data_IF_475210860052
#
_entry.id   IF_475210860052
#
_cell.length_a   1.000
_cell.length_b   1.000
_cell.length_c   1.000
_cell.angle_alpha   90.00
_cell.angle_beta   90.00
_cell.angle_gamma   90.00
#
_symmetry.space_group_name_H-M   'P 1'
#
loop_
_entity.id
_entity.type
_entity.pdbx_description
1 polymer ?
#
# COMPACT_ATOMS: atom_id res chain seq x y z
N UNK A 1 23.27 -0.93 0.11
CA UNK A 1 22.86 -1.25 -1.07
C UNK A 1 21.63 -0.64 -1.23
N UNK A 2 20.49 -0.07 -2.02
CA UNK A 2 19.41 0.46 -1.58
C UNK A 2 18.54 -0.26 -2.02
N UNK A 3 17.51 -0.84 -1.96
CA UNK A 3 16.33 -1.80 -2.37
C UNK A 3 15.57 -1.29 -3.60
N UNK A 4 15.67 -2.23 -4.64
CA UNK A 4 15.14 -2.04 -5.84
C UNK A 4 13.56 -2.37 -5.89
N UNK A 5 12.67 -1.87 -6.73
CA UNK A 5 11.47 -2.09 -6.36
C UNK A 5 10.82 -3.37 -6.79
N UNK A 6 12.05 -4.35 -6.86
CA UNK A 6 11.16 -5.60 -6.84
C UNK A 6 11.14 -6.40 -5.34
N UNK A 7 12.31 -5.89 -4.84
CA UNK A 7 12.68 -6.39 -3.59
C UNK A 7 11.41 -5.59 -2.38
N UNK A 8 11.51 -4.32 -2.75
CA UNK A 8 10.26 -3.77 -1.89
C UNK A 8 9.38 -4.61 -2.45
N UNK A 9 8.63 -4.80 -3.36
CA UNK A 9 7.39 -5.35 -3.59
C UNK A 9 7.00 -7.07 -2.78
N UNK A 10 8.53 -7.60 -3.14
CA UNK A 10 8.57 -9.23 -1.99
C UNK A 10 8.52 -8.91 -0.97
N UNK A 11 9.62 -7.96 -0.51
CA UNK A 11 9.70 -8.00 0.87
C UNK A 11 7.97 -7.94 1.56
N UNK A 12 7.32 -6.77 1.10
CA UNK A 12 5.84 -6.36 1.23
C UNK A 12 5.05 -7.82 1.47
N UNK A 13 5.12 -8.52 0.12
CA UNK A 13 4.45 -9.33 -0.23
C UNK A 13 4.62 -10.80 1.28
N UNK A 14 6.26 -10.76 1.50
CA UNK A 14 6.49 -11.54 2.27
C UNK A 14 5.49 -11.03 3.97
N UNK A 15 5.68 -10.16 4.20
CA UNK A 15 5.14 -9.45 5.46
C UNK A 15 3.49 -9.53 5.84
N UNK A 16 3.02 -9.48 4.27
CA UNK A 16 1.59 -9.60 4.37
C UNK A 16 1.20 -10.67 4.48
N UNK A 17 1.99 -12.18 3.68
CA UNK A 17 1.76 -13.31 3.91
C UNK A 17 2.11 -14.44 5.60
N UNK A 18 2.74 -13.36 6.11
CA UNK A 18 2.66 -13.96 7.54
C UNK A 18 1.86 -13.72 8.37
N UNK A 19 1.53 -12.58 8.25
CA UNK A 19 0.58 -11.58 8.82
C UNK A 19 -0.87 -12.75 8.75
N UNK A 20 -0.70 -12.96 6.91
CA UNK A 20 -1.93 -14.10 6.77
C UNK A 20 -2.13 -15.18 7.52
N UNK A 21 -1.07 -16.03 7.32
CA UNK A 21 -0.87 -17.02 8.21
C UNK A 21 -1.20 -17.28 9.72
N UNK A 22 -1.32 -16.12 10.43
CA UNK A 22 -1.52 -15.41 12.07
C UNK A 22 -2.79 -14.37 12.17
N UNK A 23 -3.30 -14.92 10.82
CA UNK A 23 -4.43 -13.22 10.93
C UNK A 23 -5.50 -12.92 12.29
N UNK A 24 -5.44 -14.85 13.09
CA UNK A 24 -6.38 -14.44 14.26
C UNK A 24 -5.61 -14.23 15.42
N UNK A 25 -4.50 -14.22 15.66
CA UNK A 25 -3.26 -13.95 16.74
C UNK A 25 -3.76 -12.78 16.74
N UNK A 26 -3.49 -12.40 17.98
CA UNK A 26 -3.26 -11.09 18.80
C UNK A 26 -2.28 -10.41 18.87
N UNK A 27 -0.94 -10.94 18.12
CA UNK A 27 -0.14 -10.37 17.44
C UNK A 27 -0.38 -9.60 16.17
N UNK A 28 -0.71 -10.39 15.45
CA UNK A 28 -1.27 -9.62 14.28
C UNK A 28 -2.29 -8.64 14.32
N UNK A 29 -3.12 -8.69 15.26
CA UNK A 29 -4.43 -7.57 15.73
C UNK A 29 -3.31 -6.36 15.74
N UNK A 30 -2.68 -6.69 17.17
CA UNK A 30 -1.81 -5.32 17.61
C UNK A 30 -0.97 -4.71 16.64
N UNK A 31 -0.15 -5.83 15.59
CA UNK A 31 0.55 -5.05 14.37
C UNK A 31 0.01 -4.21 13.36
N UNK A 32 -1.48 -5.04 12.73
CA UNK A 32 -2.67 -3.78 12.30
C UNK A 32 -2.71 -2.86 13.13
N UNK A 33 -3.11 -2.99 13.98
CA UNK A 33 -3.58 -1.48 14.91
C UNK A 33 -2.72 -0.61 15.04
N UNK A 34 -1.23 -1.09 15.26
CA UNK A 34 0.09 0.02 15.51
C UNK A 34 0.55 0.63 13.94
N UNK A 35 0.24 -0.23 13.18
CA UNK A 35 0.36 -0.21 11.83
C UNK A 35 -0.66 1.58 11.41
N UNK A 36 -1.63 1.16 11.67
CA UNK A 36 -3.09 2.21 11.52
C UNK A 36 -2.10 3.48 12.68
N UNK A 37 -2.07 2.97 13.25
CA UNK A 37 -2.06 4.39 14.63
C UNK A 37 -0.43 4.76 14.30
N UNK A 38 0.66 4.87 13.58
CA UNK A 38 1.60 5.12 12.81
C UNK A 38 1.45 6.29 11.53
N UNK A 39 -0.12 6.47 10.87
CA UNK A 39 -0.11 6.72 9.88
C UNK A 39 -0.12 8.31 9.85
N UNK A 40 0.72 9.03 9.44
CA UNK A 40 0.86 10.56 9.46
C UNK A 40 1.66 10.79 10.58
N UNK A 41 2.33 9.78 11.54
CA UNK A 41 2.95 10.63 12.02
C UNK A 41 4.62 10.45 11.65
N UNK A 42 5.91 10.54 11.99
CA UNK A 42 7.18 10.48 11.82
C UNK A 42 7.51 9.15 11.91
N UNK A 43 8.26 8.42 10.88
CA UNK A 43 8.05 6.52 10.99
C UNK A 43 8.85 6.24 12.16
N UNK A 44 9.94 7.13 12.45
CA UNK A 44 11.09 6.69 13.49
C UNK A 44 10.53 7.21 14.85
N UNK A 45 9.49 7.59 15.19
CA UNK A 45 8.69 7.56 16.42
C UNK A 45 7.57 6.54 16.89
N UNK A 46 7.50 5.46 15.55
CA UNK A 46 6.60 4.57 15.52
C UNK A 46 7.15 3.04 15.55
N UNK A 47 7.52 2.91 16.90
CA UNK A 47 8.95 1.90 17.62
C UNK A 47 8.27 0.76 16.99
N UNK A 48 6.96 0.46 17.52
CA UNK A 48 6.83 -0.55 17.22
C UNK A 48 6.32 -1.24 16.47
N UNK A 49 6.39 -0.99 15.17
CA UNK A 49 6.45 -1.19 13.83
C UNK A 49 7.63 -1.86 13.09
N UNK A 50 8.79 -1.47 13.67
CA UNK A 50 10.22 -1.88 13.36
C UNK A 50 10.54 -3.36 13.35
N UNK A 51 10.34 -3.69 14.36
CA UNK A 51 10.07 -5.53 14.59
C UNK A 51 9.96 -6.28 13.11
N UNK A 52 8.48 -5.94 12.91
CA UNK A 52 8.07 -6.67 11.48
C UNK A 52 8.75 -6.33 10.88
N UNK A 53 9.17 -4.87 10.18
CA UNK A 53 10.12 -4.25 9.00
C UNK A 53 11.10 -5.49 9.04
N UNK A 54 12.22 -5.40 9.73
CA UNK A 54 13.21 -5.78 10.42
C UNK A 54 13.37 -7.15 9.82
N UNK A 55 12.55 -7.46 10.32
CA UNK A 55 12.56 -9.24 10.21
C UNK A 55 12.52 -9.81 9.02
N UNK A 56 11.77 -9.13 7.86
CA UNK A 56 11.83 -8.99 6.41
C UNK A 56 12.72 -8.60 5.73
N UNK A 57 13.43 -7.94 6.26
CA UNK A 57 14.17 -6.73 5.59
C UNK A 57 15.91 -7.39 5.74
N UNK A 58 16.75 -8.03 4.45
CA UNK A 58 17.79 -8.81 4.27
C UNK A 58 19.24 -7.86 5.09
N UNK A 59 19.32 -8.39 5.61
CA UNK A 59 20.83 -7.84 5.94
C UNK A 59 21.62 -6.73 5.13
N UNK A 60 21.58 -7.00 4.05
CA UNK A 60 22.41 -6.10 2.93
C UNK A 60 21.92 -5.43 2.66
N UNK A 61 20.55 -4.86 3.04
CA UNK A 61 19.91 -3.84 3.07
C UNK A 61 20.00 -2.73 3.91
N UNK A 62 19.90 -3.55 5.26
CA UNK A 62 20.11 -2.40 6.67
C UNK A 62 21.09 -1.81 6.61
N UNK A 63 21.28 -0.87 6.29
CA UNK A 63 22.39 -0.02 6.12
C UNK A 63 22.54 0.74 7.91
N UNK A 64 24.04 1.34 8.19
CA UNK A 64 24.44 1.69 9.58
C UNK A 64 24.07 3.38 9.89
N UNK A 65 23.58 3.30 8.82
CA UNK A 65 22.81 5.14 8.19
C UNK A 65 21.81 5.08 9.48
N UNK A 66 21.64 6.01 10.50
CA UNK A 66 19.95 6.09 10.94
C UNK A 66 18.72 6.76 10.34
N UNK A 67 19.14 6.83 9.32
CA UNK A 67 17.77 7.59 8.18
C UNK A 67 17.38 5.83 7.28
N UNK A 68 15.88 6.56 7.59
CA UNK A 68 15.03 5.76 6.69
C UNK A 68 15.44 5.42 5.53
N UNK A 69 15.46 4.43 4.94
CA UNK A 69 15.63 4.23 3.65
C UNK A 69 14.58 4.48 2.61
N UNK A 70 14.77 4.57 0.88
CA UNK A 70 13.26 4.86 0.13
C UNK A 70 12.86 3.32 0.26
N UNK A 71 13.36 2.64 0.26
CA UNK A 71 12.70 0.85 0.23
C UNK A 71 11.68 0.30 1.31
N UNK A 72 12.42 0.91 3.05
CA UNK A 72 11.70 0.85 3.73
C UNK A 72 10.31 1.77 3.96
N UNK A 73 10.84 3.15 3.97
CA UNK A 73 9.85 4.29 3.57
C UNK A 73 8.57 3.53 2.94
N UNK A 74 8.60 2.87 1.78
CA UNK A 74 7.29 2.16 0.82
C UNK A 74 6.99 1.37 1.53
N UNK A 75 7.47 0.39 2.27
CA UNK A 75 7.28 -0.86 3.05
C UNK A 75 6.32 -0.61 3.91
N UNK A 76 6.57 0.53 4.29
CA UNK A 76 6.21 0.77 6.02
C UNK A 76 4.69 1.47 5.55
N UNK A 77 4.85 2.32 4.68
CA UNK A 77 3.56 3.22 3.93
C UNK A 77 2.44 2.07 3.35
N UNK A 78 3.11 1.45 2.60
CA UNK A 78 2.03 0.33 2.15
C UNK A 78 1.73 -0.92 3.35
N UNK A 79 2.22 -0.97 4.03
CA UNK A 79 1.73 -1.77 5.58
C UNK A 79 0.91 -1.12 6.20
N UNK A 80 1.02 0.21 5.94
CA UNK A 80 -0.03 1.23 6.40
C UNK A 80 -1.38 0.97 5.71
N UNK A 81 -1.05 1.72 4.73
CA UNK A 81 -2.56 1.13 4.03
C UNK A 81 -2.76 -0.02 3.55
N UNK A 82 -2.59 -1.50 3.91
CA UNK A 82 -2.93 -2.72 4.23
C UNK A 82 -3.58 -2.15 5.06
N UNK A 83 -3.18 -2.44 6.33
CA UNK A 83 -3.59 -2.07 7.77
C UNK A 83 -4.95 -1.92 7.69
N UNK A 84 -4.98 -0.08 7.30
CA UNK A 84 -6.13 0.54 7.21
C UNK A 84 -7.51 0.00 5.63
N UNK A 85 -7.11 -1.02 5.13
CA UNK A 85 -8.02 -1.18 4.15
C UNK A 85 -8.48 -2.75 4.69
N UNK A 86 -7.77 -3.61 5.36
CA UNK A 86 -7.94 -5.10 6.31
C UNK A 86 -8.70 -4.58 7.54
N UNK A 87 -8.57 -3.33 8.15
CA UNK A 87 -10.17 -3.03 8.86
C UNK A 87 -11.49 -3.24 8.98
N UNK A 88 -12.32 -4.73 9.87
CA UNK A 88 -13.49 -4.62 9.44
C UNK A 88 -14.10 -5.60 8.17
N UNK A 89 -12.77 -5.92 7.19
CA UNK A 89 -12.67 -6.94 6.08
C UNK A 89 -11.85 -7.72 6.77
N UNK A 90 -12.86 -9.18 5.94
CA UNK A 90 -11.57 -10.32 6.42
C UNK A 90 -9.98 -10.22 5.72
N UNK A 91 -9.15 -10.83 6.40
CA UNK A 91 -7.96 -10.92 6.04
C UNK A 91 -7.79 -11.42 4.53
N UNK A 92 -8.33 -12.53 4.38
CA UNK A 92 -8.67 -13.38 3.16
C UNK A 92 -9.51 -13.05 1.87
N UNK A 93 -9.40 -11.92 2.12
CA UNK A 93 -10.44 -11.08 0.93
C UNK A 93 -9.49 -9.84 0.94
N UNK A 94 -8.70 -9.30 1.92
CA UNK A 94 -7.96 -8.11 1.54
C UNK A 94 -6.62 -8.33 0.43
N UNK A 95 -6.73 -9.67 0.29
CA UNK A 95 -5.32 -9.66 -0.22
C UNK A 95 -5.22 -11.31 -1.16
N UNK A 96 -4.75 -10.89 -2.08
CA UNK A 96 -5.11 -12.37 -3.00
C UNK A 96 -3.52 -12.69 -3.36
N UNK A 97 -3.05 -13.83 -3.14
CA UNK A 97 -1.88 -14.51 -3.76
C UNK A 97 -1.63 -14.55 -4.63
N UNK A 98 -2.84 -14.64 -5.91
CA UNK A 98 -2.62 -14.66 -7.10
C UNK A 98 -2.62 -12.81 -8.31
N UNK A 99 -1.21 -12.84 -7.79
CA UNK A 99 -1.04 -11.42 -8.51
C UNK A 99 -1.12 -11.56 -10.40
N UNK A 100 -2.17 -10.68 -10.65
CA UNK A 100 -2.24 -10.73 -11.92
C UNK A 100 -1.52 -9.59 -12.52
N UNK A 101 -0.33 -9.99 -13.28
CA UNK A 101 0.49 -8.91 -13.41
C UNK A 101 0.08 -8.12 -14.43
N UNK A 102 -1.59 -7.88 -14.54
CA UNK A 102 -1.67 -6.89 -15.70
C UNK A 102 -3.14 -6.26 -14.74
N UNK A 103 -3.12 -6.35 -13.47
CA UNK A 103 -3.53 -5.63 -12.40
C UNK A 103 -2.89 -4.76 -11.49
N UNK A 104 -3.53 -3.51 -11.38
CA UNK A 104 -3.07 -2.46 -10.52
C UNK A 104 -4.01 -1.63 -9.63
N UNK A 105 -3.87 -0.76 -8.75
CA UNK A 105 -4.66 -0.45 -8.09
C UNK A 105 -5.72 0.71 -8.75
N UNK A 106 -5.39 1.23 -10.18
CA UNK A 106 -6.51 1.78 -11.18
C UNK A 106 -7.69 0.78 -11.58
N UNK A 107 -6.72 -0.53 -11.45
CA UNK A 107 -8.20 -1.66 -11.50
C UNK A 107 -8.97 -1.75 -10.49
N UNK A 108 -8.31 -1.50 -9.33
CA UNK A 108 -9.52 -1.78 -8.17
C UNK A 108 -10.17 -0.46 -7.90
N UNK A 109 -9.80 0.98 -8.31
CA UNK A 109 -10.52 1.69 -8.28
C UNK A 109 -11.73 1.80 -9.43
N UNK A 110 -11.02 1.12 -10.54
CA UNK A 110 -12.46 0.99 -11.84
C UNK A 110 -13.32 0.20 -11.74
N UNK A 111 -13.09 -0.85 -10.29
CA UNK A 111 -14.32 -1.81 -9.95
C UNK A 111 -15.39 -0.53 -9.25
N UNK A 112 -14.59 0.23 -8.30
CA UNK A 112 -15.46 1.04 -7.39
C UNK A 112 -16.34 1.82 -8.25
N UNK A 113 -15.50 2.38 -9.29
CA UNK A 113 -16.54 3.35 -10.09
C UNK A 113 -17.30 2.87 -10.88
N UNK A 114 -17.02 1.61 -11.64
CA UNK A 114 -18.34 0.93 -12.25
C UNK A 114 -19.82 0.54 -11.42
N UNK A 115 -19.04 0.31 -10.10
CA UNK A 115 -21.01 0.15 -9.12
C UNK A 115 -21.15 1.44 -8.47
N UNK A 116 -20.45 2.50 -8.94
CA UNK A 116 -21.25 3.87 -8.30
C UNK A 116 -22.14 4.40 -8.48
N UNK A 117 -22.89 5.11 -8.14
CA UNK A 117 -23.50 6.02 -8.82
C UNK A 117 -23.22 7.55 -9.28
N UNK A 118 -21.75 7.84 -8.39
CA UNK A 118 -21.20 9.10 -8.39
C UNK A 118 -19.94 9.08 -9.22
N UNK A 119 -19.84 8.41 -10.55
CA UNK A 119 -18.83 8.27 -11.39
C UNK A 119 -18.09 9.59 -11.49
N UNK A 120 -18.25 10.75 -11.48
CA UNK A 120 -17.90 11.43 -12.09
C UNK A 120 -17.07 12.25 -10.63
N UNK A 121 -17.75 12.39 -9.64
CA UNK A 121 -17.00 12.31 -8.40
C UNK A 121 -15.78 11.61 -7.76
N UNK A 122 -16.03 10.17 -7.90
CA UNK A 122 -14.79 9.57 -8.14
C UNK A 122 -13.61 9.54 -8.87
N UNK A 123 -14.07 10.46 -10.23
CA UNK A 123 -13.05 10.54 -11.43
C UNK A 123 -12.42 11.79 -11.32
N UNK A 124 -12.87 12.94 -10.24
CA UNK A 124 -12.18 14.25 -9.74
C UNK A 124 -11.47 13.58 -8.77
N UNK A 125 -11.47 12.97 -7.57
CA UNK A 125 -10.31 12.49 -6.83
C UNK A 125 -9.46 11.61 -7.46
N UNK A 126 -10.04 10.63 -8.29
CA UNK A 126 -8.63 10.06 -9.01
C UNK A 126 -7.24 11.04 -9.39
N UNK A 127 -8.18 11.65 -10.45
CA UNK A 127 -7.82 12.49 -10.85
C UNK A 127 -6.55 13.38 -10.12
N UNK A 128 -7.10 14.47 -9.07
CA UNK A 128 -6.39 14.50 -7.82
C UNK A 128 -5.33 13.72 -7.50
N UNK A 129 -5.82 12.69 -7.34
CA UNK A 129 -4.51 11.43 -7.07
C UNK A 129 -3.72 11.27 -7.76
N UNK A 130 -3.79 11.07 -9.22
CA UNK A 130 -2.88 10.85 -9.96
C UNK A 130 -2.18 11.85 -10.45
N UNK A 131 -2.18 13.01 -10.17
CA UNK A 131 -1.88 14.72 -10.22
C UNK A 131 -0.99 14.83 -9.35
N UNK A 132 -0.83 14.20 -8.37
CA UNK A 132 -0.03 14.73 -7.07
C UNK A 132 1.48 14.82 -7.55
N UNK A 133 2.12 16.05 -7.03
CA UNK A 133 3.70 16.49 -7.51
C UNK A 133 4.31 15.54 -6.56
N UNK A 134 4.41 15.56 -4.96
CA UNK A 134 5.15 15.11 -4.28
C UNK A 134 4.85 13.29 -3.50
N UNK A 135 5.25 12.48 -3.40
CA UNK A 135 4.89 11.12 -2.88
C UNK A 135 4.36 11.20 -1.24
N UNK A 136 4.41 12.17 -0.65
CA UNK A 136 3.62 12.61 0.55
C UNK A 136 2.00 13.49 0.43
N UNK A 137 1.71 13.98 -0.88
CA UNK A 137 0.25 14.08 -1.78
C UNK A 137 -0.19 13.05 -1.93
N UNK A 138 0.69 12.01 -2.78
CA UNK A 138 0.07 10.88 -3.77
C UNK A 138 -0.59 9.84 -2.31
N UNK A 139 0.51 9.83 -1.26
CA UNK A 139 -0.11 8.88 -0.08
C UNK A 139 -1.35 9.45 0.45
N UNK A 140 -1.23 11.08 0.67
CA UNK A 140 -2.47 11.39 1.19
C UNK A 140 -3.72 11.25 0.53
N UNK A 141 -3.46 11.57 -0.18
CA UNK A 141 -4.93 10.87 -1.60
C UNK A 141 -5.76 9.27 -1.88
N UNK A 142 -4.31 8.86 -1.94
CA UNK A 142 -4.42 7.37 -2.57
C UNK A 142 -5.03 6.88 -1.12
N UNK A 143 -4.97 7.34 0.50
CA UNK A 143 -5.43 6.61 1.80
C UNK A 143 -6.73 7.00 1.72
N UNK A 144 -7.20 8.36 0.87
CA UNK A 144 -8.15 8.79 0.95
C UNK A 144 -9.56 8.05 -0.01
N UNK A 145 -8.68 7.51 -0.77
CA UNK A 145 -9.38 6.67 -2.07
C UNK A 145 -9.33 5.02 -1.80
N UNK A 146 -8.64 4.96 -0.60
CA UNK A 146 -8.83 3.31 -0.29
C UNK A 146 -9.32 3.47 0.67
N UNK A 147 -9.95 4.13 1.87
CA UNK A 147 -10.99 4.74 2.90
C UNK A 147 -12.27 4.47 2.04
N UNK A 148 -12.52 5.00 0.52
CA UNK A 148 -13.82 4.99 -0.37
C UNK A 148 -13.97 3.48 -0.67
N UNK A 149 -12.83 3.43 -1.02
CA UNK A 149 -12.96 1.57 -1.53
C UNK A 149 -13.38 0.49 -0.79
N UNK A 150 -12.58 0.90 0.27
CA UNK A 150 -13.59 0.12 1.65
C UNK A 150 -14.74 0.29 2.21
N UNK A 151 -14.83 1.33 2.26
CA UNK A 151 -16.57 2.08 2.49
C UNK A 151 -17.70 1.54 1.86
N UNK A 152 -17.31 1.88 0.23
CA UNK A 152 -18.29 1.53 -0.81
C UNK A 152 -17.50 0.12 -1.40
N UNK A 153 -16.95 -0.70 -1.48
CA UNK A 153 -16.60 -1.93 -2.11
C UNK A 153 -16.70 -3.49 -1.04
N UNK A 154 -17.63 -2.78 0.46
CA UNK A 154 -17.45 -3.87 1.60
C UNK A 154 -16.63 -4.61 1.54
N UNK A 155 -15.20 -4.37 1.40
CA UNK A 155 -14.20 -5.44 1.34
C UNK A 155 -14.12 -6.26 0.41
N UNK A 156 -14.99 -6.67 -0.43
CA UNK A 156 -14.99 -7.40 -1.86
C UNK A 156 -14.30 -6.88 -3.12
N UNK A 157 -13.68 -5.53 -3.42
CA UNK A 157 -12.60 -5.16 -4.00
C UNK A 157 -11.16 -6.07 -4.02
N UNK A 158 -10.44 -6.10 -4.13
CA UNK A 158 -9.01 -6.65 -3.79
C UNK A 158 -8.02 -5.38 -3.97
N UNK A 159 -7.28 -5.49 -3.35
CA UNK A 159 -5.69 -4.89 -3.82
C UNK A 159 -4.29 -5.25 -3.82
N UNK A 160 -4.09 -5.17 -4.85
CA UNK A 160 -2.43 -6.03 -5.17
C UNK A 160 -1.63 -4.77 -4.14
N UNK A 161 -1.84 -5.23 -3.06
CA UNK A 161 -0.65 -4.65 -2.23
C UNK A 161 0.95 -4.60 -2.56
N UNK A 162 1.73 -5.78 -2.97
CA UNK A 162 2.54 -5.64 -3.13
C UNK A 162 2.90 -5.16 -4.26
N UNK A 163 2.10 -5.38 -5.37
CA UNK A 163 2.32 -4.02 -6.91
C UNK A 163 2.23 -2.79 -6.55
N UNK A 164 1.05 -2.53 -5.12
CA UNK A 164 0.99 -0.58 -4.72
C UNK A 164 2.30 -0.48 -4.23
N UNK A 165 3.36 -1.09 -3.84
CA UNK A 165 4.89 -0.74 -3.39
C UNK A 165 5.49 -1.10 -4.19
N UNK A 166 5.71 -1.67 -5.29
CA UNK A 166 6.33 -1.44 -6.36
C UNK A 166 6.04 -0.29 -7.11
N UNK A 167 5.09 0.00 -7.55
CA UNK A 167 4.10 1.19 -8.08
C UNK A 167 4.89 2.77 -7.28
N UNK A 168 4.78 2.64 -6.09
CA UNK A 168 5.37 2.91 -5.09
C UNK A 168 6.77 3.50 -4.98
N UNK A 169 7.17 2.74 -5.16
CA UNK A 169 8.84 2.53 -5.26
C UNK A 169 9.32 3.54 -6.73
N UNK A 170 8.51 3.24 -7.87
CA UNK A 170 9.16 3.77 -8.99
C UNK A 170 8.56 5.08 -8.93
N UNK A 171 7.09 5.53 -8.44
CA UNK A 171 7.00 7.38 -7.84
C UNK A 171 8.02 7.96 -7.14
N UNK A 172 8.37 7.42 -6.02
CA UNK A 172 9.77 7.94 -5.06
C UNK A 172 11.11 7.89 -5.97
N UNK A 173 11.71 7.52 -6.61
CA UNK A 173 12.34 7.66 -7.51
C UNK A 173 12.73 8.31 -8.62
N UNK A 174 11.41 8.97 -9.16
CA UNK A 174 11.14 10.00 -10.31
C UNK A 174 10.45 9.23 -11.45
N UNK A 175 10.07 8.19 -11.47
CA UNK A 175 9.64 7.63 -12.21
C UNK A 175 7.88 7.45 -12.05
N UNK A 176 7.45 8.44 -11.63
CA UNK A 176 5.85 9.01 -11.38
C UNK A 176 5.19 9.33 -12.78
N UNK A 177 5.80 9.42 -14.09
CA UNK A 177 4.70 9.49 -15.19
C UNK A 177 4.81 8.13 -15.82
N UNK A 178 5.13 7.02 -15.24
CA UNK A 178 4.74 5.85 -15.70
C UNK A 178 3.44 4.83 -15.01
N UNK A 179 3.56 5.33 -13.87
CA UNK A 179 2.71 4.66 -12.67
C UNK A 179 1.44 5.74 -13.15
N UNK A 180 1.74 7.12 -13.37
CA UNK A 180 0.07 7.68 -13.31
C UNK A 180 -0.54 6.83 -14.67
N UNK A 181 0.69 6.77 -15.82
CA UNK A 181 -0.14 6.17 -17.09
C UNK A 181 -0.39 4.76 -16.82
N UNK A 182 -0.12 4.28 -16.15
CA UNK A 182 -0.48 2.59 -16.24
C UNK A 182 -1.67 2.80 -15.18
N UNK A 183 -1.64 3.86 -13.66
CA UNK A 183 -2.66 3.85 -13.26
C UNK A 183 -4.11 4.01 -13.76
N UNK A 184 -3.69 5.67 -14.88
CA UNK A 184 -5.35 5.72 -15.75
C UNK A 184 -5.51 4.90 -16.60
N UNK A 185 -4.69 3.80 -17.34
CA UNK A 185 -5.22 2.91 -18.22
C UNK A 185 -5.88 1.78 -17.33
N UNK A 186 -5.88 1.73 -16.15
CA UNK A 186 -6.84 0.44 -15.99
C UNK A 186 -7.68 0.74 -15.03
N UNK A 187 -7.98 2.78 -14.94
CA UNK A 187 -9.21 3.18 -14.12
C UNK A 187 -10.11 3.40 -14.97
N UNK A 188 -9.77 4.00 -16.30
CA UNK A 188 -10.66 4.52 -17.34
C UNK A 188 -10.88 3.27 -18.52
#
# INVERSE_FOLDING_TARGET
MEMNEKDVSRITDSIIFELLKKYDSSYTKAVLANLRKSMGRELGTSIEIWPLILEHVPDEYIEENPRLTAGERVIINTMQLFALYSQGVELENAYHKKRNRWENIGTSFSSLRNTSDCKEALDRRFNVMITSTTYDELLYHLRQMINLLKAKGKGQINIDFSGLSEDLSKFLIGNENEVRISWARKYY
#
